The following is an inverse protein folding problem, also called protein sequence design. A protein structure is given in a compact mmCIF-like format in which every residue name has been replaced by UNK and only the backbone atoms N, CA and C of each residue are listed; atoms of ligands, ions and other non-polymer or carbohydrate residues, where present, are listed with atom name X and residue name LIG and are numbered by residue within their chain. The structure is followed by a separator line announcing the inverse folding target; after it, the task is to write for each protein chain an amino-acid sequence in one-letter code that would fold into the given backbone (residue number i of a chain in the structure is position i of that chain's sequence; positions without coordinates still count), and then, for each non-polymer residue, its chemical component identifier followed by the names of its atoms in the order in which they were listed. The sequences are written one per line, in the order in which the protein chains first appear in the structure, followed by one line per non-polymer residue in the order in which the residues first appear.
data_IF_276405276618
#
_entry.id   IF_276405276618
#
_cell.length_a   1.000
_cell.length_b   1.000
_cell.length_c   1.000
_cell.angle_alpha   90.00
_cell.angle_beta   90.00
_cell.angle_gamma   90.00
#
_symmetry.space_group_name_H-M   'P 1'
#
loop_
_entity.id
_entity.type
_entity.pdbx_description
1 polymer ?
#
# COMPACT_ATOMS: atom_id res chain seq x y z
N UNK A 1 9.05 -26.09 -35.97
CA UNK A 1 7.72 -25.24 -36.25
C UNK A 1 6.73 -25.65 -35.09
N UNK A 2 6.04 -27.18 -34.91
CA UNK A 2 4.87 -28.10 -34.57
C UNK A 2 5.38 -27.91 -33.02
N UNK A 3 6.61 -27.67 -32.26
CA UNK A 3 6.87 -27.85 -30.96
C UNK A 3 7.09 -26.15 -30.67
N UNK A 4 7.33 -25.65 -31.38
CA UNK A 4 7.15 -23.96 -30.48
C UNK A 4 5.77 -23.46 -30.71
N UNK A 5 4.75 -23.76 -31.48
CA UNK A 5 3.43 -23.63 -30.87
C UNK A 5 2.96 -24.40 -29.88
N UNK A 6 3.32 -25.42 -30.15
CA UNK A 6 2.93 -26.46 -28.73
C UNK A 6 3.53 -25.72 -27.20
N UNK A 7 4.38 -25.30 -27.29
CA UNK A 7 5.28 -24.58 -26.02
C UNK A 7 4.52 -23.50 -25.80
N UNK A 8 4.11 -22.50 -26.86
CA UNK A 8 3.29 -21.54 -26.73
C UNK A 8 1.83 -21.51 -25.92
N UNK A 9 1.07 -22.68 -26.95
CA UNK A 9 -0.11 -23.03 -26.15
C UNK A 9 -0.33 -23.38 -25.12
N UNK A 10 0.44 -24.49 -24.47
CA UNK A 10 1.35 -25.10 -23.01
C UNK A 10 1.06 -23.72 -22.04
N UNK A 11 1.93 -22.90 -22.07
CA UNK A 11 2.44 -21.42 -21.27
C UNK A 11 1.27 -20.93 -21.30
N UNK A 12 0.54 -20.68 -22.67
CA UNK A 12 -0.80 -19.33 -22.44
C UNK A 12 -1.62 -20.71 -21.91
N UNK A 13 -1.66 -21.85 -21.57
CA UNK A 13 -2.73 -22.38 -20.88
C UNK A 13 -2.65 -22.80 -19.22
N UNK A 14 -0.96 -22.92 -19.41
CA UNK A 14 -0.60 -23.02 -17.95
C UNK A 14 -1.13 -21.31 -17.03
N UNK A 15 -0.78 -20.15 -18.20
CA UNK A 15 -1.00 -19.01 -17.80
C UNK A 15 -2.54 -18.69 -17.38
N UNK A 16 -3.54 -19.03 -17.94
CA UNK A 16 -4.65 -19.09 -17.83
C UNK A 16 -5.03 -20.43 -16.56
N UNK A 17 -4.61 -21.27 -16.03
CA UNK A 17 -5.34 -22.09 -15.30
C UNK A 17 -4.64 -21.33 -13.39
N UNK A 18 -3.44 -20.57 -13.77
CA UNK A 18 -3.09 -19.94 -12.56
C UNK A 18 -3.97 -18.85 -11.56
N UNK A 19 -4.91 -18.28 -12.58
CA UNK A 19 -5.54 -16.84 -12.12
C UNK A 19 -7.26 -17.59 -10.92
N UNK A 20 -7.28 -18.06 -10.82
CA UNK A 20 -8.14 -18.37 -9.80
C UNK A 20 -7.94 -19.04 -8.25
N UNK A 21 -6.84 -18.45 -7.34
CA UNK A 21 -6.98 -19.27 -6.47
C UNK A 21 -6.75 -17.96 -5.37
N UNK A 22 -7.58 -16.92 -5.42
CA UNK A 22 -7.79 -15.69 -4.46
C UNK A 22 -8.79 -16.10 -3.13
N UNK A 23 -8.54 -16.05 -1.92
CA UNK A 23 -10.07 -16.21 -1.11
C UNK A 23 -10.85 -15.39 -0.70
N UNK A 24 -12.26 -16.24 -1.12
CA UNK A 24 -13.12 -14.91 -1.32
C UNK A 24 -13.73 -15.09 0.17
N UNK A 25 -14.07 -13.56 0.78
CA UNK A 25 -14.51 -13.89 2.21
C UNK A 25 -16.01 -13.07 2.01
N UNK A 26 -16.56 -13.26 3.06
CA UNK A 26 -17.83 -12.42 3.27
C UNK A 26 -17.47 -11.27 4.11
N UNK A 27 -18.97 -10.41 3.70
CA UNK A 27 -17.86 -9.31 4.63
C UNK A 27 -19.17 -8.49 6.15
N UNK A 28 -19.17 -8.58 7.19
CA UNK A 28 -19.96 -8.14 8.22
C UNK A 28 -19.81 -6.81 8.53
N UNK A 29 -20.18 -5.69 8.82
CA UNK A 29 -19.94 -4.53 9.47
C UNK A 29 -20.44 -4.40 10.85
N UNK A 30 -19.79 -4.23 11.66
CA UNK A 30 -20.02 -3.81 13.14
C UNK A 30 -19.75 -2.57 13.28
N UNK A 31 -20.96 -1.15 13.95
CA UNK A 31 -20.30 -0.18 15.07
C UNK A 31 -21.13 -0.26 16.16
N UNK A 32 -19.16 0.49 16.89
CA UNK A 32 -19.62 0.68 18.04
C UNK A 32 -19.58 2.53 18.09
N UNK A 33 -21.05 2.46 18.62
CA UNK A 33 -20.54 4.27 19.38
C UNK A 33 -19.80 4.20 20.45
N UNK A 34 -18.93 5.00 21.03
CA UNK A 34 -18.49 5.96 21.49
C UNK A 34 -19.57 6.79 22.39
N UNK A 35 -19.69 7.52 23.64
CA UNK A 35 -19.98 7.63 24.28
C UNK A 35 -19.75 9.50 24.13
N UNK A 36 -20.54 10.61 23.78
CA UNK A 36 -20.50 11.68 22.95
C UNK A 36 -19.58 12.47 24.44
N UNK A 37 -17.86 12.30 24.01
CA UNK A 37 -16.96 13.06 25.03
C UNK A 37 -16.95 14.87 24.42
N UNK A 38 -17.67 15.83 25.14
CA UNK A 38 -17.15 16.98 24.51
C UNK A 38 -16.55 17.57 23.21
N UNK A 39 -17.08 17.33 21.89
CA UNK A 39 -17.24 17.54 20.81
C UNK A 39 -16.65 16.43 20.16
N UNK A 40 -15.77 15.54 20.38
CA UNK A 40 -15.41 14.05 19.53
C UNK A 40 -16.35 13.00 19.66
N UNK A 41 -17.14 13.13 18.39
CA UNK A 41 -18.52 12.09 18.18
C UNK A 41 -17.80 10.74 17.32
N UNK A 42 -16.99 10.13 18.43
CA UNK A 42 -16.38 8.82 17.25
C UNK A 42 -16.72 7.41 17.24
N UNK A 43 -16.33 6.67 16.34
CA UNK A 43 -16.79 5.49 16.31
C UNK A 43 -15.75 4.67 16.39
N UNK A 44 -15.36 2.66 16.60
CA UNK A 44 -14.87 1.92 16.26
C UNK A 44 -15.80 0.83 15.64
N UNK A 45 -15.38 0.87 14.28
CA UNK A 45 -15.89 0.38 13.39
C UNK A 45 -14.85 -0.93 13.55
N UNK A 46 -15.93 -2.26 13.28
CA UNK A 46 -15.66 -3.40 13.12
C UNK A 46 -16.08 -4.14 12.21
N UNK A 47 -14.94 -4.68 10.90
CA UNK A 47 -15.36 -5.13 9.95
C UNK A 47 -14.58 -6.94 10.35
N UNK A 48 -15.96 -8.24 9.98
CA UNK A 48 -15.27 -9.53 10.24
C UNK A 48 -15.90 -9.99 8.06
N UNK A 49 -14.26 -10.12 7.73
CA UNK A 49 -14.27 -10.97 6.68
C UNK A 49 -14.07 -12.64 6.05
N UNK A 50 -15.29 -13.09 6.63
CA UNK A 50 -15.00 -14.54 6.83
C UNK A 50 -14.60 -15.46 5.40
N UNK A 51 -14.10 -16.25 5.58
CA UNK A 51 -13.82 -17.09 4.56
C UNK A 51 -14.51 -18.98 5.15
N UNK A 52 -14.44 -19.46 4.54
CA UNK A 52 -14.35 -21.32 5.21
C UNK A 52 -13.05 -22.20 6.15
N UNK A 53 -12.23 -21.27 6.02
CA UNK A 53 -10.71 -21.68 6.78
C UNK A 53 -10.90 -20.82 8.47
N UNK A 54 -11.09 -19.36 7.98
CA UNK A 54 -10.57 -18.36 9.12
C UNK A 54 -11.58 -16.63 9.10
N UNK A 55 -11.21 -15.92 9.60
CA UNK A 55 -11.78 -15.06 9.91
C UNK A 55 -11.20 -14.09 9.59
N UNK A 56 -11.02 -12.50 9.08
CA UNK A 56 -9.93 -11.20 9.20
C UNK A 56 -10.81 -10.25 9.43
N UNK A 57 -10.16 -9.92 10.91
CA UNK A 57 -10.81 -8.56 11.92
C UNK A 57 -10.39 -7.54 11.09
N UNK A 58 -10.69 -6.31 11.13
CA UNK A 58 -10.72 -5.28 10.72
C UNK A 58 -11.34 -4.59 11.77
N UNK A 59 -10.63 -3.69 12.51
CA UNK A 59 -11.16 -2.25 13.45
C UNK A 59 -10.44 -1.19 12.90
N UNK A 60 -10.85 0.06 12.38
CA UNK A 60 -11.15 0.68 12.37
C UNK A 60 -11.44 2.27 12.99
N UNK A 61 -10.91 2.97 13.78
CA UNK A 61 -11.33 4.28 14.44
C UNK A 61 -10.28 5.33 14.28
N UNK A 62 -10.77 6.45 14.39
CA UNK A 62 -10.04 8.11 14.74
C UNK A 62 -10.40 8.81 16.41
N UNK A 63 -10.71 7.57 17.11
CA UNK A 63 -10.82 8.02 18.16
C UNK A 63 -9.38 8.39 19.05
N UNK A 64 -9.11 9.79 18.83
CA UNK A 64 -7.51 10.39 18.83
C UNK A 64 -7.35 10.44 17.98
N UNK A 65 -6.51 9.21 18.08
CA UNK A 65 -6.08 8.88 16.93
C UNK A 65 -6.18 8.06 15.97
N UNK A 66 -6.44 8.41 14.46
CA UNK A 66 -6.40 7.76 13.27
C UNK A 66 -5.92 6.35 13.27
N UNK A 67 -6.37 5.15 13.43
CA UNK A 67 -5.64 3.91 14.26
C UNK A 67 -6.40 2.86 13.40
N UNK A 68 -5.81 1.79 13.29
CA UNK A 68 -6.54 0.10 12.82
C UNK A 68 -5.26 -0.72 13.38
N UNK A 69 -6.37 -1.93 12.99
CA UNK A 69 -5.62 -2.60 13.81
C UNK A 69 -6.36 -4.20 12.96
N UNK A 70 -5.63 -5.03 12.10
CA UNK A 70 -6.00 -6.48 11.34
C UNK A 70 -6.02 -7.38 12.07
N UNK A 71 -6.44 -8.22 12.32
CA UNK A 71 -5.85 -9.80 13.50
C UNK A 71 -7.21 -11.15 12.42
N UNK A 72 -6.75 -11.89 11.83
CA UNK A 72 -6.42 -13.44 11.29
C UNK A 72 -6.57 -14.34 12.45
N UNK A 73 -7.53 -14.87 12.40
CA UNK A 73 -7.97 -15.97 13.45
C UNK A 73 -9.06 -17.24 12.72
N UNK A 74 -9.42 -18.00 13.70
CA UNK A 74 -10.40 -19.00 13.25
C UNK A 74 -11.25 -18.53 13.20
N UNK A 75 -12.29 -19.26 12.34
CA UNK A 75 -13.65 -19.04 12.03
C UNK A 75 -14.67 -18.64 12.64
N UNK A 76 -14.12 -19.19 13.96
CA UNK A 76 -15.56 -19.60 15.64
C UNK A 76 -15.00 -18.62 16.27
N UNK A 77 -14.25 -17.51 16.15
CA UNK A 77 -13.66 -16.54 17.13
C UNK A 77 -14.69 -15.12 17.11
N UNK A 78 -15.15 -14.85 18.21
CA UNK A 78 -15.65 -13.54 18.73
C UNK A 78 -14.55 -12.03 19.09
N UNK A 79 -15.13 -11.78 19.00
CA UNK A 79 -14.23 -9.99 19.60
C UNK A 79 -15.64 -9.42 20.35
N UNK A 80 -14.33 -9.03 21.43
CA UNK A 80 -15.08 -8.34 22.92
C UNK A 80 -14.69 -7.12 22.79
N UNK A 81 -15.58 -5.79 22.54
CA UNK A 81 -15.37 -4.37 23.10
C UNK A 81 -15.68 -4.15 23.78
N UNK A 82 -14.66 -3.97 24.80
CA UNK A 82 -15.09 -2.82 26.00
C UNK A 82 -14.88 -1.25 25.41
N UNK A 83 -16.29 -0.67 26.39
CA UNK A 83 -16.23 0.76 25.51
C UNK A 83 -15.67 1.75 26.41
N UNK A 84 -15.75 0.97 28.00
CA UNK A 84 -15.47 1.99 28.84
C UNK A 84 -13.92 2.41 29.11
N UNK A 85 -13.31 0.89 28.96
CA UNK A 85 -11.34 0.94 29.18
C UNK A 85 -11.37 1.10 27.69
N UNK A 86 -12.14 1.38 26.27
CA UNK A 86 -11.67 2.01 24.95
C UNK A 86 -11.28 3.41 24.94
N UNK A 87 -12.54 4.21 25.73
CA UNK A 87 -12.98 5.66 26.34
C UNK A 87 -11.52 6.32 26.90
N UNK A 88 -10.70 5.18 27.97
CA UNK A 88 -9.63 5.47 28.77
C UNK A 88 -8.23 4.65 28.28
N UNK A 89 -7.93 4.17 26.85
CA UNK A 89 -7.17 3.48 26.32
C UNK A 89 -6.58 2.49 27.11
N UNK A 90 -7.28 1.83 28.25
CA UNK A 90 -6.78 1.15 28.55
C UNK A 90 -6.56 -0.54 27.96
N UNK A 91 -5.61 -1.24 28.19
CA UNK A 91 -5.31 -2.09 28.06
C UNK A 91 -6.83 -3.31 28.10
N UNK A 92 -6.87 -4.07 27.01
CA UNK A 92 -7.61 -5.40 27.01
C UNK A 92 -9.07 -4.85 26.77
N UNK A 93 -9.02 -3.48 25.80
CA UNK A 93 -10.80 -2.64 25.56
C UNK A 93 -10.91 -3.56 24.22
N UNK A 94 -9.71 -4.55 23.55
CA UNK A 94 -10.20 -5.14 22.48
C UNK A 94 -10.01 -6.75 22.84
N UNK A 95 -10.33 -7.88 22.44
CA UNK A 95 -9.94 -8.77 23.13
C UNK A 95 -10.52 -9.99 22.23
N UNK A 96 -10.04 -11.11 21.73
CA UNK A 96 -10.37 -12.46 20.92
C UNK A 96 -10.65 -13.34 21.85
N UNK A 97 -11.51 -14.35 22.02
CA UNK A 97 -11.68 -15.48 22.46
C UNK A 97 -10.79 -17.01 22.46
N UNK A 98 -10.55 -16.28 21.01
CA UNK A 98 -9.24 -17.53 20.38
C UNK A 98 -8.14 -16.82 20.10
N UNK A 99 -7.00 -17.84 20.17
CA UNK A 99 -5.57 -16.94 19.24
C UNK A 99 -5.58 -16.69 18.35
N UNK A 100 -5.02 -15.15 17.96
CA UNK A 100 -4.94 -14.91 17.16
C UNK A 100 -3.24 -15.70 15.70
N UNK A 101 -3.83 -15.70 14.81
CA UNK A 101 -2.81 -16.56 13.84
C UNK A 101 -1.94 -15.42 13.05
N UNK A 102 -2.15 -13.79 13.08
CA UNK A 102 -1.43 -13.00 12.25
C UNK A 102 -2.26 -11.97 12.53
N UNK A 103 -1.28 -11.15 12.90
CA UNK A 103 -2.18 -9.46 13.25
C UNK A 103 -1.15 -8.11 13.27
N UNK A 104 -1.45 -6.95 12.85
CA UNK A 104 -0.99 -5.43 12.86
C UNK A 104 -1.58 -4.69 13.14
N UNK A 105 -0.98 -3.68 13.35
CA UNK A 105 -1.88 -2.48 13.68
C UNK A 105 -1.10 -1.09 13.42
N UNK A 106 -1.64 -0.10 13.20
CA UNK A 106 -1.00 0.98 12.72
C UNK A 106 -1.74 2.42 13.13
N UNK A 107 -1.13 3.30 13.36
CA UNK A 107 -1.63 4.32 14.07
C UNK A 107 -1.13 5.61 13.11
N UNK A 108 -1.91 6.40 12.99
CA UNK A 108 -1.15 8.07 12.37
C UNK A 108 -1.35 8.71 13.56
N UNK A 109 0.17 9.54 13.66
CA UNK A 109 0.32 9.86 14.90
C UNK A 109 0.64 11.73 14.75
N UNK A 110 0.88 12.25 14.01
CA UNK A 110 1.09 13.65 13.40
C UNK A 110 1.10 13.89 11.57
N UNK A 111 0.86 14.37 11.34
CA UNK A 111 0.67 15.92 10.28
C UNK A 111 2.53 16.76 10.52
N UNK A 112 3.08 16.48 9.30
CA UNK A 112 4.45 17.14 9.27
C UNK A 112 4.31 18.32 7.90
N UNK A 113 4.72 19.71 7.89
CA UNK A 113 4.86 20.30 7.33
C UNK A 113 6.25 21.00 7.11
N UNK A 114 6.44 20.38 5.85
CA UNK A 114 8.03 21.17 5.57
C UNK A 114 7.71 22.08 4.69
N UNK A 115 9.03 23.05 5.30
CA UNK A 115 9.15 24.33 4.15
C UNK A 115 10.23 24.40 3.73
N UNK A 116 10.16 24.84 2.25
CA UNK A 116 11.26 24.70 1.35
C UNK A 116 12.07 25.70 0.99
N UNK A 117 13.32 26.41 0.90
CA UNK A 117 14.00 27.30 0.36
C UNK A 117 14.06 26.80 -0.62
N UNK A 118 14.40 25.97 -1.56
CA UNK A 118 14.64 25.35 -2.86
C UNK A 118 13.94 24.39 -3.08
N UNK A 119 13.67 24.38 -4.44
CA UNK A 119 12.78 22.84 -5.23
C UNK A 119 13.55 21.61 -4.51
N UNK A 120 14.19 21.09 -3.93
CA UNK A 120 14.96 19.98 -3.83
C UNK A 120 14.12 18.56 -3.23
N UNK A 121 14.89 17.71 -3.53
CA UNK A 121 14.23 16.23 -2.66
C UNK A 121 14.28 15.84 -1.51
N UNK A 122 15.89 16.41 -0.83
CA UNK A 122 15.86 16.19 0.31
C UNK A 122 15.26 17.09 1.20
N UNK A 123 15.12 16.68 2.54
CA UNK A 123 14.53 17.01 4.28
C UNK A 123 15.09 18.26 4.28
N UNK A 124 14.04 19.09 4.39
CA UNK A 124 14.65 20.59 5.19
C UNK A 124 15.39 20.26 6.91
N UNK A 125 15.95 21.36 7.26
CA UNK A 125 16.36 21.57 8.17
C UNK A 125 15.25 21.40 9.48
N UNK A 126 15.74 20.70 10.76
CA UNK A 126 14.29 20.84 11.47
C UNK A 126 13.90 21.68 11.73
N UNK A 127 14.56 22.79 11.65
CA UNK A 127 13.70 24.14 12.19
C UNK A 127 12.55 25.28 11.24
N UNK A 128 12.49 23.96 9.92
CA UNK A 128 11.39 24.04 9.09
C UNK A 128 10.62 23.65 8.50
N UNK A 129 10.30 22.45 9.88
CA UNK A 129 9.66 21.36 10.15
C UNK A 129 8.35 21.55 10.95
N UNK A 130 7.15 22.06 10.73
CA UNK A 130 6.30 22.13 11.80
C UNK A 130 5.17 21.31 11.60
N UNK A 131 5.17 20.37 13.19
CA UNK A 131 4.34 19.06 13.07
C UNK A 131 3.03 19.13 14.08
N UNK A 132 1.65 19.01 13.60
CA UNK A 132 0.26 19.26 14.35
C UNK A 132 0.05 17.77 14.66
N UNK A 133 -0.14 17.47 16.06
CA UNK A 133 -0.44 16.27 16.56
C UNK A 133 -1.93 15.77 16.06
N UNK A 134 -2.36 14.60 15.31
CA UNK A 134 -3.74 13.94 15.07
C UNK A 134 -4.69 14.09 16.18
N UNK A 135 -4.20 14.13 17.83
CA UNK A 135 -5.10 14.10 18.23
C UNK A 135 -5.67 15.13 18.62
N UNK A 136 -5.33 16.43 18.42
CA UNK A 136 -5.96 18.11 18.24
C UNK A 136 -7.07 17.73 17.29
N UNK A 137 -7.01 16.94 16.82
CA UNK A 137 -8.37 17.03 15.72
C UNK A 137 -9.60 16.27 16.12
N UNK A 138 -10.28 17.23 15.18
CA UNK A 138 -11.94 16.43 15.28
C UNK A 138 -12.52 15.81 13.88
N UNK A 139 -12.69 14.63 13.99
CA UNK A 139 -12.96 13.83 13.12
C UNK A 139 -14.60 14.10 12.74
N UNK A 140 -14.95 13.69 11.89
CA UNK A 140 -16.87 13.40 11.31
C UNK A 140 -17.25 12.66 11.81
N UNK A 141 -18.53 12.51 12.24
CA UNK A 141 -19.19 11.71 12.84
C UNK A 141 -19.41 10.02 11.48
N UNK A 142 -18.97 9.30 12.33
CA UNK A 142 -19.54 8.07 11.54
C UNK A 142 -21.12 7.82 11.48
N UNK A 143 -22.03 7.64 10.31
CA UNK A 143 -22.92 7.93 10.00
C UNK A 143 -23.12 6.47 8.90
N UNK A 144 -24.55 6.18 9.04
CA UNK A 144 -25.25 5.26 7.93
C UNK A 144 -24.77 5.70 6.46
N UNK A 145 -24.45 6.99 6.49
CA UNK A 145 -24.06 7.69 5.03
C UNK A 145 -22.80 7.99 4.79
N UNK A 146 -21.60 7.45 5.53
CA UNK A 146 -20.31 7.15 5.49
C UNK A 146 -19.91 6.02 4.98
N UNK A 147 -20.39 5.18 6.00
CA UNK A 147 -20.29 3.51 5.74
C UNK A 147 -20.60 3.52 4.83
N UNK A 148 -19.98 2.63 3.78
CA UNK A 148 -20.46 1.55 2.79
C UNK A 148 -20.30 0.06 3.44
N UNK A 149 -21.18 -0.53 3.58
CA UNK A 149 -21.57 -2.07 3.67
C UNK A 149 -21.80 -2.84 3.10
N UNK A 150 -21.31 -4.27 2.40
CA UNK A 150 -21.82 -4.73 1.49
C UNK A 150 -21.47 -6.15 1.99
N UNK A 151 -21.75 -7.72 1.02
CA UNK A 151 -21.45 -8.94 1.22
C UNK A 151 -20.08 -8.91 1.04
N UNK A 152 -19.52 -7.79 -0.25
CA UNK A 152 -18.40 -8.48 -0.72
C UNK A 152 -17.44 -7.13 -0.08
N UNK A 153 -17.57 -6.20 -0.18
CA UNK A 153 -17.08 -4.37 -0.01
C UNK A 153 -17.26 -3.58 1.43
N UNK A 154 -16.70 -3.54 2.01
CA UNK A 154 -16.84 -2.27 2.78
C UNK A 154 -15.76 -1.14 3.03
N UNK A 155 -16.70 -0.03 3.21
CA UNK A 155 -15.97 1.52 2.61
C UNK A 155 -16.03 2.76 3.80
N UNK A 156 -15.22 3.16 4.17
CA UNK A 156 -15.46 4.61 5.12
C UNK A 156 -14.35 5.45 4.74
N UNK A 157 -15.33 6.93 4.97
CA UNK A 157 -14.88 8.17 4.38
C UNK A 157 -14.81 8.68 5.69
N UNK A 158 -13.97 9.31 5.88
CA UNK A 158 -13.72 10.61 7.61
C UNK A 158 -13.00 11.50 7.18
N UNK A 159 -13.85 12.59 7.85
CA UNK A 159 -12.99 14.28 7.37
C UNK A 159 -12.58 14.44 8.77
N UNK A 160 -11.29 14.73 9.03
CA UNK A 160 -10.55 14.99 10.03
C UNK A 160 -10.64 16.98 9.55
N UNK A 161 -10.75 17.57 10.53
CA UNK A 161 -10.67 19.04 11.05
C UNK A 161 -9.71 19.66 12.17
N UNK A 162 -9.11 20.79 11.98
CA UNK A 162 -8.26 21.48 13.33
C UNK A 162 -8.70 22.77 13.27
N UNK A 163 -8.29 23.40 14.52
CA UNK A 163 -8.49 25.02 14.27
C UNK A 163 -6.98 25.45 14.15
N UNK A 164 -6.23 24.77 13.54
CA UNK A 164 -4.94 25.41 12.99
C UNK A 164 -5.44 26.13 11.95
N UNK A 165 -4.19 27.63 12.12
CA UNK A 165 -4.78 28.39 10.67
C UNK A 165 -4.30 27.48 9.10
N UNK A 166 -3.66 26.10 9.13
CA UNK A 166 -3.63 25.26 8.15
C UNK A 166 -5.19 24.85 7.61
N UNK A 167 -6.01 25.06 8.39
CA UNK A 167 -7.29 24.25 8.28
C UNK A 167 -8.65 25.76 8.02
N UNK A 168 -7.96 26.66 7.95
CA UNK A 168 -8.88 27.75 7.63
C UNK A 168 -9.77 28.10 6.72
N UNK A 169 -9.17 27.87 5.94
CA UNK A 169 -9.91 27.99 4.09
C UNK A 169 -10.86 27.00 3.54
N UNK A 170 -11.39 25.98 4.82
CA UNK A 170 -12.27 24.92 4.55
C UNK A 170 -11.12 23.48 4.12
N UNK A 171 -9.99 23.60 4.89
CA UNK A 171 -8.90 22.29 4.01
C UNK A 171 -9.64 21.64 5.25
N UNK A 172 -9.47 20.06 4.63
CA UNK A 172 -9.73 18.95 5.11
C UNK A 172 -8.46 17.81 5.41
N UNK A 173 -8.89 17.00 6.34
CA UNK A 173 -7.80 16.11 6.36
C UNK A 173 -8.89 14.66 5.90
N UNK A 174 -8.87 13.81 4.56
CA UNK A 174 -9.60 13.11 4.29
C UNK A 174 -9.15 11.88 5.02
N UNK A 175 -9.50 10.74 5.70
CA UNK A 175 -9.24 9.66 5.17
C UNK A 175 -10.10 8.59 5.03
N UNK A 176 -9.40 7.04 4.37
CA UNK A 176 -10.56 6.63 3.46
C UNK A 176 -9.98 5.13 3.74
N UNK A 177 -10.90 4.18 4.34
CA UNK A 177 -10.65 2.50 4.69
C UNK A 177 -11.23 2.07 3.61
N UNK A 178 -10.64 0.71 3.04
CA UNK A 178 -11.72 0.32 2.23
C UNK A 178 -10.91 -1.17 2.47
N UNK A 179 -12.29 -2.36 2.00
CA UNK A 179 -11.78 -3.38 2.34
C UNK A 179 -12.60 -4.39 1.25
N UNK A 180 -12.06 -5.43 0.97
CA UNK A 180 -12.99 -5.96 -0.61
C UNK A 180 -12.88 -7.33 -0.57
N UNK A 181 -13.59 -8.20 -0.22
CA UNK A 181 -13.36 -9.92 0.28
C UNK A 181 -12.66 -10.78 -0.82
N UNK A 182 -12.74 -10.37 -2.15
CA UNK A 182 -11.86 -10.96 -3.36
C UNK A 182 -10.79 -10.18 -3.64
N UNK A 183 -9.92 -10.80 -4.15
CA UNK A 183 -8.95 -10.18 -4.96
C UNK A 183 -9.02 -9.30 -5.82
N UNK A 184 -9.11 -8.14 -6.00
CA UNK A 184 -9.41 -7.43 -7.37
C UNK A 184 -8.47 -6.51 -7.33
N UNK A 185 -7.86 -5.97 -8.53
CA UNK A 185 -7.32 -4.90 -8.67
C UNK A 185 -7.90 -3.27 -8.22
N UNK A 186 -7.37 -2.57 -7.30
CA UNK A 186 -8.39 -1.45 -7.34
C UNK A 186 -8.59 -0.74 -8.43
N UNK A 187 -10.07 -0.03 -8.78
CA UNK A 187 -10.10 0.88 -10.20
C UNK A 187 -9.40 2.38 -9.90
N UNK A 188 -9.17 2.96 -8.96
CA UNK A 188 -8.41 4.25 -8.65
C UNK A 188 -7.10 3.96 -8.53
N UNK A 189 -5.95 4.87 -9.25
CA UNK A 189 -5.10 5.08 -9.04
C UNK A 189 -4.18 4.96 -7.25
N UNK A 190 -3.14 4.62 -7.05
CA UNK A 190 -2.29 3.84 -8.02
C UNK A 190 -2.38 2.01 -8.16
N UNK A 191 -3.89 1.50 -8.42
CA UNK A 191 -4.23 0.42 -8.38
C UNK A 191 -3.60 -0.30 -7.40
N UNK A 192 -3.80 -0.14 -6.32
CA UNK A 192 -3.28 -1.31 -5.38
C UNK A 192 -4.53 -2.53 -5.74
N UNK A 193 -3.55 -3.74 -5.45
CA UNK A 193 -4.59 -5.05 -5.53
C UNK A 193 -5.18 -5.44 -3.91
N UNK A 194 -6.28 -5.26 -4.05
CA UNK A 194 -7.22 -5.62 -3.02
C UNK A 194 -6.79 -7.41 -2.70
N UNK A 195 -6.93 -7.85 -1.49
CA UNK A 195 -6.98 -9.24 -1.03
C UNK A 195 -8.06 -9.08 0.21
N UNK A 196 -8.72 -10.57 0.53
CA UNK A 196 -9.22 -10.42 1.53
C UNK A 196 -8.60 -10.30 2.69
N UNK A 197 -7.28 -10.75 2.55
CA UNK A 197 -6.72 -10.33 3.76
C UNK A 197 -5.84 -9.14 4.23
N UNK A 198 -6.46 -7.76 3.85
CA UNK A 198 -5.65 -6.81 3.87
C UNK A 198 -6.98 -5.48 3.51
N UNK A 199 -6.74 -4.69 3.80
CA UNK A 199 -7.70 -3.31 3.92
C UNK A 199 -6.29 -2.04 3.76
N UNK A 200 -7.51 -1.25 2.48
CA UNK A 200 -6.44 0.04 2.35
C UNK A 200 -6.94 1.14 2.76
N UNK A 201 -5.97 1.86 3.04
CA UNK A 201 -6.17 3.22 3.46
C UNK A 201 -5.67 4.16 1.88
N UNK A 202 -6.36 5.03 2.09
CA UNK A 202 -6.39 6.27 1.69
C UNK A 202 -6.08 7.63 2.36
N UNK A 203 -4.94 8.19 2.36
CA UNK A 203 -4.97 9.25 3.08
C UNK A 203 -4.59 10.61 2.78
N UNK A 204 -5.28 11.83 2.25
CA UNK A 204 -5.74 13.16 1.43
C UNK A 204 -5.72 13.94 2.03
N UNK A 205 -5.02 15.38 1.64
CA UNK A 205 -5.39 16.68 2.23
C UNK A 205 -5.45 17.55 1.01
N UNK A 206 -6.93 18.25 1.40
CA UNK A 206 -7.89 18.79 0.86
C UNK A 206 -7.63 20.36 1.10
N UNK A 207 -7.30 21.20 0.33
CA UNK A 207 -7.21 22.89 0.31
C UNK A 207 -7.01 23.13 1.24
N UNK A 208 -5.96 22.87 1.86
CA UNK A 208 -5.06 23.00 3.18
C UNK A 208 -4.66 24.41 2.98
N UNK A 209 -4.68 25.62 3.91
CA UNK A 209 -4.06 26.92 3.94
C UNK A 209 -2.55 26.84 3.96
N UNK A 210 -1.47 27.50 3.55
CA UNK A 210 -0.42 27.59 3.93
C UNK A 210 0.57 29.12 3.70
N UNK A 211 -0.30 29.79 4.94
CA UNK A 211 0.32 31.64 5.25
C UNK A 211 1.99 31.63 4.89
N UNK A 212 2.29 30.99 5.39
CA UNK A 212 3.80 31.12 5.75
C UNK A 212 4.51 30.95 4.78
N UNK A 213 4.85 30.01 3.79
CA UNK A 213 5.20 29.77 2.86
C UNK A 213 4.59 29.21 1.22
N UNK A 214 5.28 29.25 0.12
CA UNK A 214 4.86 28.96 -0.83
C UNK A 214 5.39 27.81 -1.34
N UNK A 215 6.53 27.22 -0.76
CA UNK A 215 6.94 26.13 -0.76
C UNK A 215 6.98 24.93 0.29
N UNK A 216 5.75 24.48 0.25
CA UNK A 216 5.22 23.48 1.05
C UNK A 216 4.98 22.07 0.81
N UNK A 217 5.61 20.84 1.81
CA UNK A 217 4.78 19.80 1.39
C UNK A 217 4.67 18.90 2.56
N UNK A 218 4.33 18.21 2.39
CA UNK A 218 3.43 17.45 3.56
C UNK A 218 4.24 15.39 4.23
N UNK A 219 4.00 15.73 5.31
CA UNK A 219 4.31 13.89 5.78
C UNK A 219 3.56 13.75 6.56
N UNK A 220 3.85 12.32 7.12
CA UNK A 220 3.05 11.57 7.91
C UNK A 220 4.15 10.92 9.11
N UNK A 221 3.61 10.79 10.58
CA UNK A 221 4.59 9.87 11.62
C UNK A 221 3.31 9.07 11.35
N UNK A 222 4.20 7.53 11.22
CA UNK A 222 3.07 6.29 11.11
C UNK A 222 4.24 5.76 12.35
N UNK A 223 2.70 5.07 13.16
CA UNK A 223 3.37 4.11 14.34
C UNK A 223 2.58 2.71 14.26
N UNK A 224 3.71 1.41 13.50
CA UNK A 224 3.52 0.13 13.23
C UNK A 224 3.72 -0.45 14.69
N UNK A 225 2.54 -1.04 14.85
CA UNK A 225 2.68 -2.33 15.93
C UNK A 225 2.95 -3.90 15.24
N UNK A 226 3.99 -4.23 15.77
CA UNK A 226 4.16 -5.63 15.18
C UNK A 226 4.09 -6.58 16.65
N UNK A 227 3.50 -7.90 16.03
CA UNK A 227 4.22 -8.75 17.17
C UNK A 227 5.53 -9.51 16.52
N UNK A 228 6.16 -9.91 18.01
CA UNK A 228 7.39 -10.69 17.82
C UNK A 228 7.06 -12.00 17.43
N UNK A 229 7.67 -12.83 16.67
CA UNK A 229 7.65 -14.08 16.99
C UNK A 229 8.34 -15.06 17.42
N UNK A 230 10.16 -14.27 17.95
CA UNK A 230 10.71 -15.10 18.18
C UNK A 230 11.51 -13.98 19.13
N UNK A 231 12.65 -14.56 19.94
CA UNK A 231 13.83 -13.62 20.69
C UNK A 231 14.49 -12.77 19.54
N UNK A 232 14.57 -11.86 19.63
CA UNK A 232 14.46 -10.74 17.98
C UNK A 232 15.78 -9.77 18.80
N UNK A 233 16.51 -9.63 18.25
CA UNK A 233 17.89 -9.14 18.84
C UNK A 233 18.11 -7.52 17.79
N UNK A 234 17.20 -7.41 16.53
CA UNK A 234 17.11 -5.85 15.85
C UNK A 234 15.35 -5.98 16.07
N UNK A 235 15.34 -5.20 16.79
CA UNK A 235 13.58 -4.56 17.00
C UNK A 235 13.21 -3.57 15.96
N UNK A 236 14.13 -2.58 15.30
CA UNK A 236 13.50 -2.58 13.93
C UNK A 236 12.96 -3.30 12.64
N UNK A 237 12.13 -2.59 11.98
CA UNK A 237 11.26 -2.79 11.30
C UNK A 237 12.17 -2.89 9.80
N UNK A 238 12.02 -3.98 9.04
CA UNK A 238 12.32 -4.11 7.90
C UNK A 238 11.87 -3.62 6.84
N UNK A 239 12.26 -2.77 5.94
CA UNK A 239 12.44 -2.38 4.31
C UNK A 239 12.65 -2.87 3.27
N UNK A 240 11.92 -3.01 2.35
CA UNK A 240 12.19 -4.24 1.46
C UNK A 240 11.44 -2.92 0.56
N UNK A 241 12.38 -3.07 -0.50
CA UNK A 241 11.95 -2.57 -1.90
C UNK A 241 11.90 -3.71 -3.28
N UNK A 242 10.62 -3.58 -3.73
CA UNK A 242 9.98 -4.54 -4.78
C UNK A 242 10.39 -3.73 -5.66
N UNK A 243 11.64 -4.70 -6.44
CA UNK A 243 11.98 -3.61 -8.12
C UNK A 243 10.98 -4.61 -8.89
N UNK A 244 10.17 -4.23 -9.43
CA UNK A 244 9.11 -4.88 -10.52
C UNK A 244 9.17 -3.81 -12.16
N UNK A 245 9.54 -4.62 -12.90
CA UNK A 245 10.13 -3.39 -14.11
C UNK A 245 8.73 -3.66 -14.39
N UNK A 246 7.63 -2.40 -13.73
CA UNK A 246 6.42 -2.13 -14.43
C UNK A 246 5.63 -1.25 -15.10
N UNK A 247 5.95 -0.47 -16.01
CA UNK A 247 5.44 1.11 -16.41
C UNK A 247 3.51 0.96 -16.56
N UNK A 248 3.17 -0.38 -16.69
CA UNK A 248 1.41 -0.24 -16.60
C UNK A 248 0.51 0.39 -15.81
N UNK A 249 1.25 0.33 -14.69
CA UNK A 249 -0.24 0.55 -13.64
C UNK A 249 0.68 1.99 -13.53
N UNK A 250 2.03 2.16 -13.67
CA UNK A 250 2.58 3.53 -12.97
C UNK A 250 3.45 4.39 -13.99
N UNK A 251 2.61 4.76 -15.39
CA UNK A 251 4.00 5.68 -16.29
C UNK A 251 4.32 6.32 -15.73
N UNK A 252 5.77 6.71 -16.04
CA UNK A 252 6.36 7.81 -15.47
C UNK A 252 7.69 7.84 -14.22
N UNK A 253 6.96 7.01 -13.58
CA UNK A 253 7.55 6.74 -12.08
C UNK A 253 8.61 5.80 -12.50
N UNK A 254 10.09 6.39 -12.95
CA UNK A 254 11.70 5.21 -13.28
C UNK A 254 11.70 5.39 -11.74
N UNK A 255 11.00 5.07 -10.70
CA UNK A 255 11.66 4.23 -9.69
C UNK A 255 12.17 3.34 -9.54
N UNK A 256 13.75 2.95 -8.94
CA UNK A 256 13.90 1.61 -9.35
C UNK A 256 12.69 0.51 -8.25
N UNK A 257 11.63 1.25 -7.03
CA UNK A 257 11.12 0.52 -6.13
C UNK A 257 9.91 0.67 -6.90
N UNK A 258 8.77 0.01 -7.12
CA UNK A 258 7.54 -0.41 -7.74
C UNK A 258 6.52 -0.37 -6.25
N UNK A 259 6.58 -0.95 -5.14
CA UNK A 259 6.53 -1.72 -3.98
C UNK A 259 7.03 -1.12 -2.66
N UNK A 260 6.92 -0.71 -1.96
CA UNK A 260 7.47 -0.57 -0.63
C UNK A 260 6.47 -1.41 0.63
N UNK A 261 7.49 -2.22 0.77
CA UNK A 261 6.59 -3.25 2.25
C UNK A 261 7.86 -2.93 3.28
N UNK A 262 7.13 -2.81 4.55
CA UNK A 262 7.85 -2.74 5.95
C UNK A 262 6.88 -3.93 6.76
N UNK A 263 8.13 -4.92 6.74
CA UNK A 263 8.24 -6.28 7.60
C UNK A 263 8.05 -5.63 8.71
N UNK A 264 7.72 -7.19 9.73
CA UNK A 264 8.04 -6.78 11.18
C UNK A 264 9.07 -7.55 11.45
N UNK A 265 9.74 -6.60 12.65
CA UNK A 265 11.39 -7.43 13.23
C UNK A 265 11.05 -8.70 13.43
N UNK A 266 12.48 -9.04 12.39
CA UNK A 266 12.81 -10.40 12.75
C UNK A 266 12.14 -11.80 11.87
N UNK A 267 11.14 -11.41 11.12
CA UNK A 267 10.02 -11.84 10.29
C UNK A 267 11.05 -12.30 9.13
N UNK A 268 10.57 -13.27 8.73
CA UNK A 268 11.02 -13.98 7.56
C UNK A 268 9.99 -13.12 6.45
N UNK A 269 10.61 -13.04 4.90
CA UNK A 269 9.66 -12.55 3.76
C UNK A 269 8.75 -14.16 3.43
N UNK A 270 7.98 -13.81 3.16
CA UNK A 270 7.03 -14.98 2.39
C UNK A 270 6.47 -15.86 3.63
N UNK A 271 6.11 -15.65 4.82
CA UNK A 271 5.45 -16.80 5.58
C UNK A 271 3.59 -16.26 5.71
N UNK A 272 3.20 -16.99 5.37
CA UNK A 272 1.82 -17.21 5.54
C UNK A 272 1.29 -16.16 6.56
N UNK A 273 2.26 -16.94 8.02
CA UNK A 273 1.28 -16.21 9.13
C UNK A 273 2.00 -15.20 9.54
N UNK A 274 2.32 -14.05 8.72
CA UNK A 274 3.36 -13.10 8.41
C UNK A 274 1.75 -11.97 8.66
N UNK A 275 2.59 -10.83 8.85
CA UNK A 275 2.13 -9.98 8.81
C UNK A 275 2.29 -8.44 7.85
N UNK A 276 1.71 -7.58 6.89
CA UNK A 276 2.46 -6.40 6.10
C UNK A 276 1.94 -4.96 6.41
N UNK A 277 3.02 -4.20 6.03
CA UNK A 277 2.29 -3.04 5.32
C UNK A 277 3.03 -2.66 4.22
N UNK A 278 2.36 -2.09 3.03
CA UNK A 278 2.97 -1.88 2.12
C UNK A 278 2.21 -0.65 0.53
N UNK A 279 3.02 0.10 0.51
CA UNK A 279 2.24 0.90 -0.57
C UNK A 279 3.37 0.88 -1.78
N UNK A 280 2.44 2.00 -2.61
CA UNK A 280 3.37 2.61 -3.95
C UNK A 280 3.95 3.49 -3.75
N UNK A 281 5.65 4.33 -3.89
CA UNK A 281 5.99 5.05 -3.51
C UNK A 281 5.45 6.33 -4.79
N UNK A 282 4.29 6.46 -4.36
CA UNK A 282 3.61 7.73 -5.51
C UNK A 282 2.33 8.28 -4.22
N UNK A 283 2.33 9.54 -5.09
CA UNK A 283 1.35 10.18 -4.06
C UNK A 283 0.36 11.27 -5.05
N UNK A 284 -0.97 11.44 -5.60
CA UNK A 284 -1.34 11.98 -6.70
C UNK A 284 -1.60 13.26 -5.89
N UNK A 285 -1.29 14.15 -6.77
CA UNK A 285 -1.83 16.30 -6.25
C UNK A 285 -2.86 16.34 -7.40
N UNK A 286 -3.32 15.75 -7.71
CA UNK A 286 -4.98 16.39 -8.13
C UNK A 286 -5.74 15.08 -7.90
N UNK A 287 -7.33 15.41 -7.89
CA UNK A 287 -8.66 14.40 -7.63
C UNK A 287 -8.78 13.86 -8.38
N UNK A 288 -8.23 13.77 -9.99
CA UNK A 288 -8.55 13.73 -10.96
C UNK A 288 -7.09 12.49 -10.99
N UNK A 289 -6.55 11.16 -10.38
CA UNK A 289 -5.21 10.80 -10.25
C UNK A 289 -5.26 10.60 -11.76
N UNK A 290 -3.45 10.88 -11.84
CA UNK A 290 -3.23 10.12 -13.19
C UNK A 290 -1.83 10.35 -13.22
N UNK A 291 -0.47 9.70 -14.02
CA UNK A 291 0.88 10.07 -14.26
C UNK A 291 1.05 11.16 -14.19
N UNK A 292 0.42 12.30 -14.99
CA UNK A 292 1.20 13.55 -14.94
C UNK A 292 0.59 14.61 -13.80
N UNK A 293 0.07 13.77 -12.84
CA UNK A 293 0.37 14.57 -11.56
C UNK A 293 0.14 13.52 -10.61
N UNK A 294 1.34 12.77 -10.72
CA UNK A 294 1.77 11.83 -9.73
C UNK A 294 3.16 12.57 -8.72
N UNK A 295 3.34 12.26 -7.83
CA UNK A 295 4.98 12.90 -6.88
C UNK A 295 5.10 11.83 -5.97
N UNK A 296 6.62 11.95 -6.09
CA UNK A 296 6.98 10.81 -4.68
C UNK A 296 6.93 10.76 -3.61
N UNK A 297 6.48 9.85 -3.02
CA UNK A 297 6.28 9.18 -1.98
C UNK A 297 7.90 8.58 -0.84
N UNK A 298 8.75 9.19 -0.48
CA UNK A 298 9.68 8.96 0.25
C UNK A 298 9.91 8.56 1.78
N UNK A 299 10.22 7.17 1.82
CA UNK A 299 10.57 7.04 3.53
C UNK A 299 11.98 7.87 4.55
N UNK A 300 11.56 8.73 5.42
CA UNK A 300 12.34 9.68 4.95
C UNK A 300 13.12 9.22 7.08
N UNK A 301 12.61 8.60 7.44
CA UNK A 301 13.41 8.18 8.67
C UNK A 301 13.61 6.63 8.72
N UNK A 302 14.75 6.00 9.58
CA UNK A 302 14.84 4.68 9.66
C UNK A 302 13.11 4.41 10.69
N UNK A 303 12.85 3.13 10.33
CA UNK A 303 12.01 2.48 11.18
C UNK A 303 12.51 1.70 12.54
N UNK A 304 12.42 2.40 13.17
CA UNK A 304 13.39 2.65 14.96
C UNK A 304 11.48 2.27 15.60
N UNK A 305 12.34 1.71 16.76
CA UNK A 305 11.16 1.42 17.96
C UNK A 305 11.16 2.22 18.93
N UNK A 306 10.17 2.31 19.32
CA UNK A 306 9.76 3.98 20.23
C UNK A 306 9.97 3.31 21.68
N UNK A 307 10.86 3.43 22.15
CA UNK A 307 11.15 3.48 23.70
C UNK A 307 10.21 3.88 25.09
N UNK A 308 9.30 4.35 24.55
CA UNK A 308 7.97 4.44 26.11
C UNK A 308 6.99 5.39 26.09
N UNK A 309 6.63 5.81 24.55
CA UNK A 309 5.38 6.72 24.24
C UNK A 309 4.74 5.94 24.74
N UNK A 310 3.42 6.51 25.14
CA UNK A 310 2.13 6.48 25.06
C UNK A 310 1.17 6.81 24.30
N UNK A 311 0.44 6.43 22.78
CA UNK A 311 0.14 7.28 21.82
C UNK A 311 -1.49 7.55 21.75
N UNK A 312 -2.33 6.52 22.95
CA UNK A 312 -3.53 6.55 23.10
C UNK A 312 -4.20 6.69 22.02
N UNK A 313 -3.90 5.64 20.99
CA UNK A 313 -4.57 5.09 19.96
C UNK A 313 -5.30 3.76 20.06
N UNK A 314 -6.49 3.38 19.32
CA UNK A 314 -7.36 1.69 19.82
C UNK A 314 -6.23 0.76 19.34
N UNK A 315 -5.34 1.03 18.44
CA UNK A 315 -4.11 -0.04 18.49
C UNK A 315 -3.16 0.14 19.99
N UNK A 316 -2.87 0.95 20.19
CA UNK A 316 -2.18 0.45 21.42
C UNK A 316 -2.79 0.37 22.65
N UNK A 317 -4.46 0.22 22.85
CA UNK A 317 -5.19 0.06 23.49
C UNK A 317 -5.36 -2.03 23.72
N UNK A 318 -5.15 -2.31 21.89
CA UNK A 318 -5.06 -3.38 21.82
C UNK A 318 -3.70 -4.32 21.77
N UNK A 319 -2.50 -3.51 21.81
CA UNK A 319 -1.33 -4.28 21.63
C UNK A 319 -0.61 -4.18 23.11
N UNK A 320 -1.12 -3.55 23.94
CA UNK A 320 -0.13 -2.99 25.38
C UNK A 320 -0.26 -4.24 26.06
N UNK A 321 -1.49 -5.26 26.35
CA UNK A 321 -1.43 -6.34 26.70
C UNK A 321 -0.92 -7.85 26.19
N UNK A 322 -0.39 -7.26 25.35
CA UNK A 322 0.29 -8.43 24.16
C UNK A 322 1.39 -8.69 24.87
N UNK A 323 2.30 -9.91 25.09
CA UNK A 323 3.38 -10.18 25.29
C UNK A 323 4.31 -10.19 23.97
N UNK A 324 5.42 -10.08 24.18
CA UNK A 324 6.64 -9.77 22.47
C UNK A 324 5.76 -8.82 21.65
N UNK A 325 5.38 -7.59 21.77
CA UNK A 325 4.80 -6.78 21.05
C UNK A 325 5.95 -5.03 20.63
N UNK A 326 6.25 -4.65 19.50
CA UNK A 326 7.00 -3.84 19.34
C UNK A 326 6.48 -2.74 18.52
N UNK A 327 6.82 -1.49 18.96
CA UNK A 327 6.06 -0.60 18.39
C UNK A 327 6.96 0.79 17.73
N UNK A 328 6.99 0.59 16.59
CA UNK A 328 8.23 1.29 15.31
C UNK A 328 7.43 2.26 15.09
N UNK A 329 8.06 3.34 14.80
CA UNK A 329 8.06 4.83 14.39
C UNK A 329 8.89 4.84 12.96
N UNK A 330 8.35 5.62 11.90
CA UNK A 330 8.57 5.65 10.79
C UNK A 330 7.93 7.17 9.79
N UNK A 331 8.64 7.53 9.40
CA UNK A 331 8.31 9.07 8.45
C UNK A 331 7.93 9.01 7.05
N UNK A 332 6.97 9.21 6.97
CA UNK A 332 7.03 9.26 4.91
C UNK A 332 6.48 11.00 4.49
N UNK A 333 7.36 11.58 3.58
CA UNK A 333 6.92 12.62 2.95
C UNK A 333 6.96 12.13 1.48
N UNK A 334 5.90 13.33 0.90
CA UNK A 334 5.97 13.07 0.03
C UNK A 334 6.50 15.06 -1.07
N UNK A 335 6.47 14.55 -1.92
CA UNK A 335 6.75 15.67 -2.88
C UNK A 335 8.17 14.93 -4.22
N UNK A 336 8.24 15.70 -5.23
CA UNK A 336 9.27 15.65 -6.10
C UNK A 336 9.32 16.96 -6.70
N UNK A 337 10.42 17.11 -6.95
CA UNK A 337 11.65 17.88 -7.89
C UNK A 337 10.54 18.38 -8.87
N UNK A 338 9.97 19.57 -9.62
CA UNK A 338 9.04 20.32 -10.39
C UNK A 338 7.46 19.65 -9.93
N UNK A 339 7.29 18.99 -8.71
CA UNK A 339 5.55 18.71 -8.79
C UNK A 339 5.09 20.59 -8.21
N UNK A 340 6.13 21.65 -8.27
CA UNK A 340 5.19 22.70 -7.37
C UNK A 340 4.91 23.29 -6.66
N UNK A 341 5.54 22.25 -5.33
CA UNK A 341 4.81 22.16 -4.19
C UNK A 341 3.13 21.98 -3.87
N UNK A 342 2.99 21.85 -2.70
CA UNK A 342 1.08 21.63 -2.06
C UNK A 342 0.56 23.09 -2.80
N UNK A 343 1.06 24.13 -2.44
CA UNK A 343 -0.05 25.35 -2.83
C UNK A 343 -0.44 25.53 -4.34
N UNK A 344 0.17 24.66 -5.07
CA UNK A 344 -0.45 24.69 -6.47
C UNK A 344 -1.23 23.95 -7.16
N UNK A 345 -1.70 22.77 -6.46
CA UNK A 345 -2.93 22.50 -6.48
C UNK A 345 -3.74 21.97 -5.24
N UNK A 346 -3.25 22.36 -4.07
CA UNK A 346 -3.80 22.09 -2.80
C UNK A 346 -4.46 20.69 -2.36
N UNK A 347 -3.77 20.06 -3.00
CA UNK A 347 -4.36 18.51 -2.98
C UNK A 347 -3.45 17.44 -3.19
N UNK A 348 -3.44 16.40 -2.00
CA UNK A 348 -2.39 15.49 -2.33
C UNK A 348 -3.19 14.26 -1.62
N UNK A 349 -2.98 13.11 -2.33
CA UNK A 349 -3.56 11.37 -1.40
C UNK A 349 -3.12 10.59 -2.29
N UNK A 350 -2.39 10.16 -1.44
CA UNK A 350 -1.27 8.71 -0.50
C UNK A 350 -2.45 7.29 -0.10
N UNK A 351 -1.73 6.16 -0.64
CA UNK A 351 -2.50 4.87 -0.59
C UNK A 351 -1.64 3.62 -0.14
N UNK A 352 -1.82 3.46 1.24
CA UNK A 352 -1.32 2.39 1.69
C UNK A 352 -2.34 0.91 1.63
N UNK A 353 -1.56 -0.38 2.00
CA UNK A 353 -2.43 -1.15 2.33
C UNK A 353 -1.46 -1.62 3.82
N UNK A 354 -2.51 -2.39 4.85
CA UNK A 354 -2.19 -3.56 5.45
C UNK A 354 -2.87 -4.05 5.93
N UNK A 355 -2.44 -5.59 5.94
CA UNK A 355 -2.84 -6.89 5.73
C UNK A 355 -2.08 -8.06 6.66
N UNK A 356 -2.84 -9.66 6.80
CA UNK A 356 -2.31 -10.00 7.11
C UNK A 356 -1.69 -11.06 6.08
N UNK A 357 -0.49 -12.27 5.88
CA UNK A 357 0.41 -13.34 5.14
C UNK A 357 0.82 -12.15 4.62
N UNK A 358 1.24 -12.46 3.00
CA UNK A 358 2.11 -11.97 2.13
C UNK A 358 1.78 -10.90 1.00
N UNK A 359 2.52 -9.46 1.71
CA UNK A 359 1.91 -8.21 0.70
C UNK A 359 1.81 -9.01 -1.26
N UNK A 360 0.79 -8.98 -2.10
CA UNK A 360 0.31 -8.95 -3.67
C UNK A 360 0.71 -7.53 -3.67
N UNK A 361 1.89 -8.12 -5.03
CA UNK A 361 2.18 -7.19 -5.73
C UNK A 361 1.55 -7.09 -7.14
N UNK A 362 1.74 -5.77 -7.15
CA UNK A 362 0.80 -6.18 -9.70
C UNK A 362 2.12 -6.50 -10.19
N UNK A 363 1.85 -7.57 -10.93
CA UNK A 363 2.68 -8.38 -12.06
C UNK A 363 1.92 -7.74 -13.13
N UNK A 364 2.97 -7.91 -14.28
CA UNK A 364 2.83 -7.60 -15.84
C UNK A 364 1.37 -7.95 -16.01
N UNK A 365 0.25 -7.30 -16.63
CA UNK A 365 -0.66 -7.67 -17.16
C UNK A 365 -0.70 -9.03 -18.09
N UNK A 366 -1.95 -10.02 -18.31
CA UNK A 366 -1.86 -10.62 -19.43
C UNK A 366 -2.01 -9.69 -20.77
N UNK A 367 -1.97 -8.78 -20.93
CA UNK A 367 -2.59 -8.15 -22.33
C UNK A 367 -0.64 -7.76 -22.17
N UNK A 368 0.12 -6.84 -21.55
CA UNK A 368 1.87 -6.55 -21.37
C UNK A 368 2.60 -7.87 -21.87
N UNK A 369 1.96 -9.04 -20.83
CA UNK A 369 2.90 -10.35 -21.75
C UNK A 369 2.66 -10.65 -22.89
N UNK A 370 1.48 -10.88 -23.42
CA UNK A 370 1.06 -10.85 -24.53
C UNK A 370 1.65 -9.84 -25.84
N UNK A 371 2.05 -8.99 -25.39
CA UNK A 371 2.50 -7.59 -26.58
C UNK A 371 3.98 -8.35 -26.57
N UNK A 372 4.78 -8.47 -25.21
CA UNK A 372 5.88 -8.60 -24.83
C UNK A 372 6.63 -9.87 -25.61
N UNK A 373 5.52 -11.07 -25.95
CA UNK A 373 5.91 -12.56 -26.22
C UNK A 373 5.57 -12.00 -27.85
N UNK A 374 4.52 -11.82 -28.26
CA UNK A 374 4.44 -11.23 -29.97
C UNK A 374 5.60 -10.09 -30.66
N UNK A 375 6.09 -9.47 -29.67
CA UNK A 375 7.43 -8.84 -30.03
C UNK A 375 8.62 -9.53 -30.32
N UNK A 376 8.83 -9.76 -29.48
CA UNK A 376 10.05 -11.12 -29.59
C UNK A 376 10.03 -12.21 -30.10
N UNK A 377 8.75 -13.00 -30.26
CA UNK A 377 8.31 -13.77 -31.46
C UNK A 377 8.97 -13.36 -32.47
N UNK A 378 8.56 -11.96 -33.19
CA UNK A 378 8.73 -11.87 -34.36
C UNK A 378 9.87 -11.13 -34.37
N UNK A 379 10.70 -10.48 -33.42
CA UNK A 379 12.37 -10.20 -33.68
C UNK A 379 12.82 -11.72 -33.58
N UNK A 380 12.54 -12.61 -32.90
CA UNK A 380 13.72 -13.70 -33.14
C UNK A 380 13.26 -14.22 -34.81
N UNK A 381 12.38 -14.25 -34.80
CA UNK A 381 11.59 -14.81 -36.66
C UNK A 381 12.41 -13.80 -37.54
N UNK A 382 12.52 -12.59 -37.66
CA UNK A 382 13.70 -12.06 -38.27
C UNK A 382 14.92 -12.13 -38.22
N UNK A 383 15.79 -12.65 -37.02
CA UNK A 383 16.50 -12.49 -37.01
C UNK A 383 17.33 -14.15 -37.67
N UNK A 384 16.41 -15.24 -37.37
CA UNK A 384 16.65 -16.49 -38.13
C UNK A 384 16.49 -16.30 -39.30
N UNK A 385 14.81 -15.68 -39.70
CA UNK A 385 15.21 -15.80 -41.03
C UNK A 385 16.62 -15.08 -41.99
N UNK A 386 16.43 -13.93 -41.46
CA UNK A 386 17.82 -13.35 -41.69
C UNK A 386 18.96 -14.53 -41.42
N UNK A 387 19.24 -14.75 -40.75
CA UNK A 387 20.69 -15.66 -40.41
C UNK A 387 20.61 -17.10 -41.82
N UNK A 388 19.28 -17.48 -41.91
CA UNK A 388 18.96 -18.34 -42.68
C UNK A 388 19.07 -18.07 -44.53
N UNK A 389 18.89 -16.74 -44.53
CA UNK A 389 18.75 -16.04 -46.03
C UNK A 389 20.24 -15.86 -45.85
N UNK A 390 20.96 -15.39 -44.95
CA UNK A 390 22.52 -15.24 -45.41
C UNK A 390 23.35 -16.26 -45.32
N UNK A 391 22.86 -17.95 -44.88
CA UNK A 391 23.31 -18.47 -45.18
C UNK A 391 23.31 -19.17 -45.81
N UNK A 392 22.35 -19.37 -46.72
CA UNK A 392 21.94 -19.64 -48.27
C UNK A 392 22.45 -18.91 -49.11
N UNK A 393 23.01 -17.60 -48.89
CA UNK A 393 23.44 -16.96 -49.91
C UNK A 393 24.91 -16.98 -49.88
N UNK A 394 24.91 -17.18 -48.87
CA UNK A 394 26.66 -17.89 -49.07
C UNK A 394 27.28 -18.95 -49.41
N UNK A 395 26.21 -20.38 -48.76
CA UNK A 395 26.47 -21.04 -49.80
C UNK A 395 26.64 -21.26 -51.54
N UNK A 396 25.42 -20.22 -51.79
CA UNK A 396 25.42 -20.17 -53.54
C UNK A 396 26.60 -19.76 -54.09
N UNK A 397 27.44 -18.66 -53.28
CA UNK A 397 28.22 -17.85 -53.39
C UNK A 397 29.82 -18.73 -53.99
N UNK A 398 30.04 -19.72 -53.16
CA UNK A 398 30.52 -21.08 -53.26
C UNK A 398 30.48 -21.56 -53.88
N UNK A 399 29.57 -22.39 -54.63
CA UNK A 399 29.23 -22.95 -55.75
C UNK A 399 29.11 -22.14 -56.48
N UNK A 400 28.91 -21.25 -56.67
CA UNK A 400 29.41 -20.11 -58.22
C UNK A 400 30.73 -19.97 -58.31
N UNK A 401 31.32 -20.13 -57.18
CA UNK A 401 32.78 -19.57 -57.25
C UNK A 401 33.70 -21.17 -57.78
N UNK A 402 33.27 -22.13 -57.38
CA UNK A 402 33.66 -23.56 -58.00
C UNK A 402 32.75 -23.88 -59.45
N UNK A 403 31.34 -23.60 -59.92
CA UNK A 403 31.73 -23.71 -61.21
C UNK A 403 32.39 -22.27 -62.24
N UNK A 404 33.29 -21.29 -61.73
CA UNK A 404 33.86 -20.51 -61.99
C UNK A 404 35.11 -21.53 -62.39
N UNK A 405 35.73 -22.59 -61.25
CA UNK A 405 36.93 -23.02 -61.71
C UNK A 405 36.99 -24.41 -62.54
N UNK A 406 36.05 -25.22 -63.21
CA UNK A 406 36.11 -26.23 -63.80
C UNK A 406 36.08 -25.38 -65.17
N UNK A 407 35.31 -24.02 -65.38
CA UNK A 407 35.58 -23.55 -66.52
C UNK A 407 37.12 -23.40 -67.40
N UNK A 408 37.89 -23.52 -66.68
CA UNK A 408 39.83 -23.30 -66.28
C UNK A 408 40.53 -24.62 -67.00
N UNK A 409 39.61 -25.57 -66.86
CA UNK A 409 40.63 -26.80 -66.96
C UNK A 409 40.34 -27.66 -68.65
N UNK A 410 39.67 -26.79 -69.71
CA UNK A 410 39.71 -27.43 -70.79
C UNK A 410 40.02 -26.45 -71.97
#
# INVERSE_FOLDING_TARGET
MKTFFYCLHLAVLTALIVCVLGTKRLIKCTLYELPESANKSVSLIHIRADSTEDSVHYLWSSFNLPSMIVARTATDTNVNVDIEKLRTFQSGSISFNASLLAFKGLTISKLWQLSYETDTAEIPDTSKIESLNLADFQWSKVTNKTLSCSDNAASIKLNGFSDDELFSEKGLFELEFSVVGEEELAPEFPHLIYTGNSTQIKIGLDNLYSPNSSRVRYGFEMELFSPLTQACSNLECKHVDNTLLSDEFSPGIFSVSCDVDILSPCSEENKENGSFLSWKPVAYISKEPSVANSSDVQLTSQCSPLSSITVQSIAESFFNEKENVVINAFNVTMGTVGDGFYPKTKYVAWSLMIGTGVAVHSQLSITAILFITIGMSALLLFLVGGAGYYAVRWCRKKDDDLLLGDSLIN
#
